data_IF_781222761788
#
_entry.id   IF_781222761788
#
_cell.length_a   1.000
_cell.length_b   1.000
_cell.length_c   1.000
_cell.angle_alpha   90.00
_cell.angle_beta   90.00
_cell.angle_gamma   90.00
#
_symmetry.space_group_name_H-M   'P 1'
#
loop_
_entity.id
_entity.type
_entity.pdbx_description
1 polymer ?
#
# COMPACT_ATOMS: atom_id res chain seq x y z
N UNK A 1 8.55 -13.61 -9.48
CA UNK A 1 10.04 -13.17 -10.53
C UNK A 1 10.28 -12.13 -10.42
N UNK A 2 11.59 -12.23 -10.28
CA UNK A 2 13.04 -11.20 -9.98
C UNK A 2 12.82 -10.40 -11.54
N UNK A 3 13.04 -9.01 -11.70
CA UNK A 3 13.65 -8.27 -12.82
C UNK A 3 13.99 -7.28 -12.31
N UNK A 4 14.73 -6.93 -13.30
CA UNK A 4 15.57 -5.63 -13.12
C UNK A 4 14.69 -4.18 -13.42
N UNK A 5 13.67 -4.24 -13.91
CA UNK A 5 12.89 -2.97 -14.11
C UNK A 5 12.01 -2.84 -12.47
N UNK A 6 11.49 -3.82 -11.76
CA UNK A 6 11.18 -3.76 -10.53
C UNK A 6 12.30 -3.53 -9.18
N UNK A 7 13.43 -3.50 -9.71
CA UNK A 7 14.64 -3.01 -8.67
C UNK A 7 14.57 -1.48 -8.75
N UNK A 8 14.33 -0.72 -9.98
CA UNK A 8 14.29 0.63 -10.03
C UNK A 8 12.97 0.93 -9.26
N UNK A 9 11.68 0.36 -9.28
CA UNK A 9 10.89 0.88 -8.42
C UNK A 9 11.21 0.67 -7.30
N UNK A 10 11.56 -0.73 -6.70
CA UNK A 10 11.80 -0.68 -4.96
C UNK A 10 12.72 0.36 -4.38
N UNK A 11 13.98 0.91 -5.63
CA UNK A 11 14.81 1.87 -4.66
C UNK A 11 14.28 2.89 -4.44
N UNK A 12 12.88 3.68 -6.01
CA UNK A 12 11.99 5.05 -5.54
C UNK A 12 11.21 5.00 -4.51
N UNK A 13 10.73 3.66 -3.97
CA UNK A 13 9.78 3.80 -2.95
C UNK A 13 10.78 3.54 -1.70
N UNK A 14 11.95 3.71 -1.47
CA UNK A 14 13.00 3.39 -0.61
C UNK A 14 13.73 4.96 -0.12
N UNK A 15 13.95 5.92 -1.62
CA UNK A 15 13.67 7.09 -1.20
C UNK A 15 12.20 8.25 -1.57
N UNK A 16 11.08 7.69 -1.50
CA UNK A 16 9.66 8.42 -1.78
C UNK A 16 9.87 9.79 -0.57
N UNK A 17 10.52 9.41 0.86
CA UNK A 17 9.83 10.43 1.95
C UNK A 17 11.23 11.20 2.26
N UNK A 18 12.45 10.70 1.42
CA UNK A 18 13.92 11.20 2.13
C UNK A 18 13.79 12.99 1.40
N UNK A 19 14.08 14.26 2.36
CA UNK A 19 14.07 15.48 1.92
C UNK A 19 15.12 15.46 0.50
N UNK A 20 16.07 14.28 0.28
CA UNK A 20 17.16 15.12 -0.49
C UNK A 20 17.18 14.01 -1.82
N UNK A 21 15.87 13.16 -1.72
CA UNK A 21 15.59 12.68 -3.39
C UNK A 21 15.68 13.64 -4.34
N UNK A 22 15.75 13.26 -5.54
CA UNK A 22 15.02 14.35 -7.09
C UNK A 22 13.99 14.67 -7.00
N UNK A 23 13.03 13.76 -6.41
CA UNK A 23 11.75 14.00 -6.49
C UNK A 23 11.13 14.83 -5.20
N UNK A 24 12.15 15.05 -4.71
CA UNK A 24 11.53 16.08 -3.12
C UNK A 24 11.01 17.33 -3.59
N UNK A 25 12.08 18.37 -4.18
CA UNK A 25 11.56 19.38 -5.14
C UNK A 25 10.32 19.87 -5.79
N UNK A 26 9.96 18.50 -6.27
CA UNK A 26 8.63 17.96 -7.42
C UNK A 26 7.43 18.39 -6.48
N UNK A 27 7.48 17.55 -5.18
CA UNK A 27 6.94 16.85 -4.20
C UNK A 27 7.11 17.30 -2.94
N UNK A 28 6.70 18.36 -2.40
CA UNK A 28 7.21 18.73 -1.02
C UNK A 28 6.52 18.04 0.20
N UNK A 29 5.31 18.03 -0.39
CA UNK A 29 4.30 17.24 1.12
C UNK A 29 4.39 15.47 0.83
N UNK A 30 5.86 15.48 0.11
CA UNK A 30 5.88 13.66 0.42
C UNK A 30 7.43 13.82 1.36
N UNK A 31 7.92 14.92 1.58
CA UNK A 31 8.51 14.85 2.93
C UNK A 31 8.29 14.39 3.95
N UNK A 32 8.47 13.61 5.08
CA UNK A 32 7.75 13.14 6.24
C UNK A 32 8.91 12.76 7.12
N UNK A 33 9.18 13.01 8.10
CA UNK A 33 9.80 12.69 9.18
C UNK A 33 9.44 11.47 10.26
N UNK A 34 7.68 11.93 10.56
CA UNK A 34 7.46 10.34 11.69
C UNK A 34 6.43 9.22 10.84
N UNK A 35 7.33 8.60 10.20
CA UNK A 35 6.88 6.97 9.61
C UNK A 35 6.25 6.16 10.63
N UNK A 36 6.91 5.87 11.90
CA UNK A 36 6.98 4.85 12.60
C UNK A 36 5.49 5.05 13.12
N UNK A 37 4.98 5.86 13.34
CA UNK A 37 3.40 5.72 13.60
C UNK A 37 2.37 5.17 12.71
N UNK A 38 2.95 5.23 11.13
CA UNK A 38 1.64 4.94 10.13
C UNK A 38 1.91 3.30 9.52
N UNK A 39 0.97 3.42 8.61
CA UNK A 39 1.02 2.24 8.50
C UNK A 39 1.01 1.60 6.73
N UNK A 40 1.89 0.94 6.15
CA UNK A 40 1.49 0.70 4.62
C UNK A 40 0.60 -0.64 4.56
N UNK A 41 -0.02 -0.48 3.81
CA UNK A 41 -0.87 -1.69 3.00
C UNK A 41 -0.36 -2.34 2.03
N UNK A 42 0.06 -3.68 1.50
CA UNK A 42 0.40 -4.49 0.59
C UNK A 42 -0.70 -5.04 -0.15
N UNK A 43 -1.65 -5.07 -1.10
CA UNK A 43 -3.11 -6.06 -1.16
C UNK A 43 -2.30 -7.47 -1.93
N UNK A 44 -0.96 -7.61 -2.34
CA UNK A 44 -0.47 -8.53 -3.02
C UNK A 44 1.09 -8.73 -2.94
N UNK A 45 0.93 -9.02 -1.39
CA UNK A 45 2.27 -8.98 -0.47
C UNK A 45 3.37 -9.83 -1.34
N UNK A 46 2.75 -10.82 -1.94
CA UNK A 46 3.85 -12.29 -2.22
C UNK A 46 4.78 -12.79 -1.35
N UNK A 47 6.24 -12.90 -2.40
CA UNK A 47 7.25 -13.22 -1.05
C UNK A 47 8.21 -11.64 -0.38
N UNK A 48 7.24 -10.80 0.04
CA UNK A 48 7.56 -9.37 0.45
C UNK A 48 7.93 -8.37 -0.10
N UNK A 49 7.89 -8.46 -1.47
CA UNK A 49 8.68 -7.79 -2.49
C UNK A 49 8.47 -5.95 -2.09
N UNK A 50 7.53 -5.45 -2.15
CA UNK A 50 7.40 -3.86 -1.79
C UNK A 50 6.76 -3.98 -0.10
N UNK A 51 6.72 -4.55 0.40
CA UNK A 51 6.41 -5.03 2.24
C UNK A 51 7.96 -4.65 2.62
N UNK A 52 9.28 -5.22 2.12
CA UNK A 52 10.34 -5.01 2.67
C UNK A 52 10.85 -3.72 1.97
N UNK A 53 10.07 -2.97 1.22
CA UNK A 53 10.25 -1.88 1.44
C UNK A 53 9.89 -0.62 2.29
N UNK A 54 8.85 -0.99 2.39
CA UNK A 54 8.20 -0.07 3.75
C UNK A 54 8.41 -0.33 4.86
N UNK A 55 9.11 -1.61 5.32
CA UNK A 55 9.67 -1.83 6.66
C UNK A 55 10.78 -1.24 6.86
N UNK A 56 11.68 -1.46 5.59
CA UNK A 56 12.66 -0.78 5.73
C UNK A 56 13.01 0.93 5.73
N UNK A 57 11.98 1.43 5.56
CA UNK A 57 11.26 2.84 5.51
C UNK A 57 10.71 3.21 7.19
N UNK A 58 10.61 2.16 7.82
CA UNK A 58 10.00 2.06 9.37
C UNK A 58 8.66 1.79 9.30
N UNK A 59 7.82 1.91 8.32
CA UNK A 59 6.57 1.87 8.50
C UNK A 59 6.15 0.48 8.92
N UNK A 60 4.96 0.21 9.65
CA UNK A 60 4.07 -0.92 10.13
C UNK A 60 3.71 -1.25 8.48
N UNK A 61 3.54 -2.57 8.43
CA UNK A 61 3.35 -3.37 6.84
C UNK A 61 1.95 -4.41 7.53
N UNK A 62 0.80 -3.75 6.84
CA UNK A 62 -0.20 -5.27 6.89
C UNK A 62 -0.28 -5.34 5.53
N UNK A 63 -0.04 -6.63 5.14
CA UNK A 63 0.36 -7.56 3.74
C UNK A 63 -0.85 -8.67 3.50
N UNK A 64 -1.70 -8.85 2.32
CA UNK A 64 -2.11 -10.04 2.17
C UNK A 64 -1.86 -10.94 0.99
N UNK A 65 -1.79 -11.89 1.22
CA UNK A 65 -1.23 -12.84 -0.01
C UNK A 65 -1.91 -14.50 0.47
N UNK A 66 -2.21 -15.07 -0.74
CA UNK A 66 -2.95 -16.54 -1.07
C UNK A 66 -2.31 -17.49 -0.72
N UNK A 67 -0.63 -17.48 -1.57
CA UNK A 67 -0.07 -18.35 -1.97
C UNK A 67 1.26 -18.82 -0.59
N UNK A 68 0.56 -20.11 0.31
CA UNK A 68 1.41 -20.49 1.83
C UNK A 68 2.77 -20.44 1.14
N UNK A 69 3.77 -20.67 0.47
CA UNK A 69 5.14 -20.53 0.04
C UNK A 69 5.59 -19.37 -0.19
N UNK A 70 4.84 -18.56 -1.00
CA UNK A 70 5.42 -17.20 -0.76
C UNK A 70 4.98 -16.35 0.41
N UNK A 71 4.29 -16.34 1.21
CA UNK A 71 3.92 -16.40 2.56
C UNK A 71 5.09 -17.04 3.53
N UNK A 72 5.36 -18.01 3.61
CA UNK A 72 6.77 -18.99 4.13
C UNK A 72 7.95 -18.17 3.96
N UNK A 73 7.87 -17.73 2.46
CA UNK A 73 8.95 -16.83 1.81
C UNK A 73 9.43 -15.44 2.61
N UNK A 74 8.44 -14.96 2.08
CA UNK A 74 8.11 -13.46 2.97
C UNK A 74 8.49 -13.37 4.70
N UNK A 75 8.18 -14.44 5.40
CA UNK A 75 8.30 -14.82 6.67
C UNK A 75 9.53 -14.87 7.05
N UNK A 76 10.21 -15.43 6.13
CA UNK A 76 11.72 -16.27 6.31
C UNK A 76 12.57 -14.71 5.91
N UNK A 77 12.62 -13.85 5.07
CA UNK A 77 12.90 -13.08 4.38
C UNK A 77 12.94 -11.95 5.59
N UNK A 78 11.78 -11.65 5.79
CA UNK A 78 11.65 -10.73 7.58
C UNK A 78 12.26 -10.94 8.65
N UNK A 79 12.35 -12.36 9.08
CA UNK A 79 13.02 -12.60 10.04
C UNK A 79 14.55 -12.48 9.45
N UNK A 80 15.16 -12.88 8.94
CA UNK A 80 16.43 -12.63 7.91
C UNK A 80 16.79 -11.11 8.13
N UNK A 81 16.05 -10.32 7.86
CA UNK A 81 16.34 -8.71 7.99
C UNK A 81 16.08 -8.14 9.61
N UNK A 82 15.82 -9.09 10.17
CA UNK A 82 15.79 -8.22 11.72
C UNK A 82 14.01 -7.74 11.96
N UNK A 83 13.23 -8.30 11.07
CA UNK A 83 11.62 -7.52 11.46
C UNK A 83 10.88 -8.72 12.16
N UNK A 84 10.63 -8.59 13.24
CA UNK A 84 9.19 -9.27 13.34
C UNK A 84 8.15 -8.83 12.35
N UNK A 85 7.49 -10.28 12.43
CA UNK A 85 6.65 -10.68 11.56
C UNK A 85 5.54 -11.83 12.26
N UNK A 86 4.69 -12.00 11.50
CA UNK A 86 3.54 -12.42 12.14
C UNK A 86 2.47 -13.09 11.01
N UNK A 87 1.91 -13.96 11.39
CA UNK A 87 1.49 -14.57 9.66
C UNK A 87 0.02 -14.90 10.42
N UNK A 88 -1.42 -14.54 9.90
CA UNK A 88 -2.36 -14.72 10.45
C UNK A 88 -3.28 -15.77 9.42
N UNK A 89 -3.60 -16.48 10.06
CA UNK A 89 -4.28 -17.88 9.17
C UNK A 89 -5.27 -18.30 10.03
N UNK A 90 -6.32 -19.01 9.45
CA UNK A 90 -7.76 -20.06 10.38
C UNK A 90 -7.84 -19.40 10.94
N UNK A 91 -7.95 -20.08 12.80
CA UNK A 91 -8.45 -19.62 13.88
C UNK A 91 -8.24 -18.22 14.26
N UNK A 92 -7.11 -17.57 13.77
CA UNK A 92 -6.52 -15.98 14.28
C UNK A 92 -7.11 -14.90 13.63
N UNK A 93 -7.50 -15.32 12.45
CA UNK A 93 -8.28 -14.71 11.50
C UNK A 93 -9.76 -14.01 11.85
N UNK A 94 -10.68 -14.85 13.14
CA UNK A 94 -11.30 -14.62 13.65
C UNK A 94 -10.92 -14.23 15.32
N UNK A 95 -9.88 -14.48 15.87
CA UNK A 95 -9.36 -14.08 16.93
C UNK A 95 -8.46 -12.60 16.82
N UNK A 96 -8.84 -12.12 15.55
CA UNK A 96 -7.88 -10.80 14.99
C UNK A 96 -7.87 -9.69 16.24
N UNK A 97 -8.58 -9.09 16.94
CA UNK A 97 -9.21 -8.39 17.65
C UNK A 97 -8.38 -8.19 18.91
N UNK A 98 -8.59 -9.62 19.97
CA UNK A 98 -7.79 -10.39 20.74
C UNK A 98 -6.44 -10.10 20.51
N UNK A 99 -6.00 -10.63 19.19
CA UNK A 99 -4.40 -10.66 19.02
C UNK A 99 -3.81 -9.30 18.63
N UNK A 100 -4.70 -8.44 18.40
CA UNK A 100 -3.73 -6.75 18.05
C UNK A 100 -3.83 -6.07 19.71
N UNK A 101 -4.66 -6.91 20.30
CA UNK A 101 -4.63 -6.15 22.00
C UNK A 101 -3.99 -6.78 22.74
N UNK A 102 -3.03 -7.84 22.58
CA UNK A 102 -2.27 -8.65 23.30
C UNK A 102 -0.87 -8.92 22.91
N UNK A 103 -0.67 -8.65 21.59
CA UNK A 103 0.63 -8.62 20.48
C UNK A 103 0.63 -7.62 19.53
N UNK A 104 -0.21 -7.34 18.78
CA UNK A 104 -0.16 -6.85 18.02
C UNK A 104 1.01 -5.13 17.21
N UNK A 105 2.03 -5.85 18.02
CA UNK A 105 3.60 -4.91 17.88
C UNK A 105 4.40 -5.31 16.69
N UNK A 106 4.01 -6.50 15.92
CA UNK A 106 4.85 -6.69 14.52
C UNK A 106 4.78 -5.79 13.64
N UNK A 107 6.47 -5.47 13.24
CA UNK A 107 6.47 -4.80 12.21
C UNK A 107 6.04 -4.80 11.00
N UNK A 108 6.19 -6.49 10.63
CA UNK A 108 4.99 -7.03 9.14
C UNK A 108 3.98 -7.83 10.31
N UNK A 109 2.25 -7.77 9.64
CA UNK A 109 2.18 -8.85 9.85
C UNK A 109 0.85 -9.13 7.90
N UNK A 110 0.65 -10.06 8.15
CA UNK A 110 0.69 -11.01 6.58
C UNK A 110 -0.42 -12.17 7.21
N UNK A 111 -1.68 -11.65 6.34
CA UNK A 111 -3.58 -12.27 6.27
C UNK A 111 -3.01 -13.35 5.25
N UNK A 112 -2.94 -14.20 5.88
CA UNK A 112 -3.28 -15.60 4.68
C UNK A 112 -4.62 -15.87 4.36
N UNK A 113 -4.93 -14.82 3.55
CA UNK A 113 -6.56 -15.07 2.93
C UNK A 113 -6.92 -13.82 1.52
N UNK A 114 -7.52 -13.59 0.92
CA UNK A 114 -8.15 -13.04 -0.32
C UNK A 114 -8.00 -11.28 0.45
N UNK A 115 -7.23 -10.83 -0.58
CA UNK A 115 -7.21 -9.34 -0.23
C UNK A 115 -8.58 -8.44 -0.06
N UNK A 116 -9.97 -9.20 -0.61
CA UNK A 116 -11.07 -8.71 -0.65
C UNK A 116 -11.71 -8.56 0.46
N UNK A 117 -10.90 -9.20 1.73
CA UNK A 117 -11.20 -9.38 3.32
C UNK A 117 -9.70 -7.80 4.31
N UNK A 118 -9.01 -7.36 3.20
CA UNK A 118 -8.24 -6.46 3.55
C UNK A 118 -9.16 -5.06 4.60
N UNK A 119 -10.05 -4.53 3.57
CA UNK A 119 -10.97 -3.52 4.20
C UNK A 119 -11.64 -3.67 5.81
N UNK A 120 -12.41 -5.24 5.49
CA UNK A 120 -12.96 -5.77 7.19
C UNK A 120 -12.08 -5.93 8.06
N UNK A 121 -10.70 -6.57 7.78
CA UNK A 121 -9.72 -6.24 8.63
C UNK A 121 -8.83 -5.17 8.98
N UNK A 122 -8.66 -4.05 8.69
CA UNK A 122 -8.54 -2.59 8.99
C UNK A 122 -9.37 -2.00 9.66
N UNK A 123 -11.13 -2.56 9.53
CA UNK A 123 -12.08 -1.87 10.33
C UNK A 123 -11.76 -2.77 11.77
N UNK A 124 -11.48 -4.21 12.02
CA UNK A 124 -11.73 -5.04 13.31
C UNK A 124 -10.43 -4.64 13.50
N UNK A 125 -9.00 -3.85 13.08
CA UNK A 125 -8.24 -3.35 13.91
C UNK A 125 -8.01 -2.66 14.16
N UNK A 126 -8.67 -1.48 13.62
CA UNK A 126 -9.37 -0.13 14.15
C UNK A 126 -10.09 0.54 15.42
N UNK A 127 -10.86 -0.98 15.66
CA UNK A 127 -11.86 -0.91 16.29
C UNK A 127 -11.24 -1.81 17.89
N UNK A 128 -10.05 -2.76 17.58
CA UNK A 128 -9.54 -3.03 18.49
C UNK A 128 -8.11 -2.04 19.28
N UNK A 129 -7.97 -0.98 18.17
CA UNK A 129 -6.96 -0.22 18.71
C UNK A 129 -7.74 0.95 19.31
N UNK A 130 -9.36 1.29 19.24
CA UNK A 130 -9.74 2.37 19.88
C UNK A 130 -10.11 2.09 21.35
N UNK A 131 -9.72 1.03 21.73
CA UNK A 131 -9.83 0.52 23.28
C UNK A 131 -8.46 0.80 23.76
N UNK A 132 -7.33 1.27 23.13
CA UNK A 132 -5.85 1.42 23.43
C UNK A 132 -5.57 2.62 23.62
N UNK A 133 -5.55 3.19 24.18
CA UNK A 133 -4.65 4.68 24.52
C UNK A 133 -3.87 5.34 23.80
N UNK A 134 -4.07 6.72 22.86
CA UNK A 134 -2.94 6.87 21.84
C UNK A 134 -2.44 5.84 20.41
N UNK A 135 -3.15 4.49 20.21
CA UNK A 135 -2.89 3.48 19.13
C UNK A 135 -3.88 4.25 18.45
N UNK A 136 -3.27 4.69 16.89
CA UNK A 136 -4.66 4.73 16.05
C UNK A 136 -3.99 4.08 14.62
N UNK A 137 -4.63 3.55 13.95
CA UNK A 137 -4.02 2.90 12.51
C UNK A 137 -4.30 3.57 11.61
N UNK A 138 -3.51 4.50 11.19
CA UNK A 138 -3.11 5.57 9.75
C UNK A 138 -2.58 4.94 8.41
N UNK A 139 -3.30 4.89 7.82
CA UNK A 139 -2.55 4.21 6.57
C UNK A 139 -2.09 5.05 5.79
N UNK A 140 -0.76 4.97 5.11
CA UNK A 140 -0.27 5.81 4.27
C UNK A 140 -0.01 5.90 3.37
N UNK A 141 0.48 4.42 2.79
CA UNK A 141 0.59 3.92 1.48
C UNK A 141 0.02 2.31 1.56
N UNK A 142 -0.97 2.30 0.02
CA UNK A 142 -1.38 1.52 -0.17
C UNK A 142 -1.06 0.64 -1.87
N UNK A 143 -0.17 -0.22 -1.57
CA UNK A 143 0.22 -1.11 -2.98
C UNK A 143 -0.61 -2.13 -3.53
N UNK A 144 -1.05 -1.61 -4.61
CA UNK A 144 -1.87 -2.92 -5.64
C UNK A 144 -1.32 -3.54 -6.50
N UNK A 145 -0.25 -4.20 -6.37
CA UNK A 145 0.91 -4.92 -7.03
C UNK A 145 0.36 -5.74 -8.09
N UNK A 146 -0.61 -5.96 -8.78
CA UNK A 146 -0.86 -6.66 -9.20
C UNK A 146 -0.78 -6.65 -10.80
N UNK A 147 -0.71 -7.83 -11.96
CA UNK A 147 -0.02 -7.50 -13.06
C UNK A 147 -1.65 -8.30 -13.78
N UNK A 148 -1.91 -8.44 -14.91
CA UNK A 148 -1.77 -7.21 -15.70
C UNK A 148 -2.45 -5.79 -15.23
N UNK A 149 -3.24 -6.34 -14.71
CA UNK A 149 -4.25 -4.68 -13.88
C UNK A 149 -4.30 -4.91 -12.57
N UNK A 150 -4.38 -4.11 -11.43
CA UNK A 150 -4.87 -4.27 -9.98
C UNK A 150 -6.02 -3.47 -10.16
N UNK A 151 -6.99 -2.79 -10.72
CA UNK A 151 -7.97 -2.26 -11.20
C UNK A 151 -9.34 -3.12 -9.73
N UNK A 152 -9.04 -4.26 -9.14
CA UNK A 152 -9.88 -5.20 -8.90
C UNK A 152 -10.00 -4.82 -7.43
N UNK A 153 -8.53 -4.62 -7.52
CA UNK A 153 -8.29 -3.96 -5.68
C UNK A 153 -8.38 -2.41 -5.53
N UNK A 154 -8.67 -1.32 -6.52
CA UNK A 154 -8.92 -0.07 -6.57
C UNK A 154 -9.59 0.90 -5.38
N UNK A 155 -10.55 0.51 -5.51
CA UNK A 155 -12.14 0.67 -4.48
C UNK A 155 -11.60 0.12 -2.71
N UNK A 156 -11.60 -1.15 -2.77
CA UNK A 156 -10.81 -1.47 -0.99
C UNK A 156 -9.34 -0.63 -0.91
N UNK A 157 -8.27 -0.09 -1.83
CA UNK A 157 -7.37 0.81 -1.76
C UNK A 157 -7.51 1.81 -1.51
N UNK A 158 -8.99 2.62 -2.02
CA UNK A 158 -9.35 3.61 -1.66
C UNK A 158 -9.75 3.89 -0.10
N UNK A 159 -10.93 2.91 0.06
CA UNK A 159 -11.93 2.73 1.08
C UNK A 159 -11.21 2.47 2.15
N UNK A 160 -9.98 2.00 2.53
CA UNK A 160 -8.69 1.65 3.99
C UNK A 160 -8.40 2.64 4.36
N UNK A 161 -8.19 3.83 3.04
CA UNK A 161 -7.21 5.25 3.85
C UNK A 161 -8.22 5.97 4.12
N UNK A 162 -9.46 6.32 4.37
CA UNK A 162 -10.88 6.85 4.48
C UNK A 162 -10.69 7.83 6.17
N UNK A 163 -9.81 7.13 6.67
CA UNK A 163 -9.30 7.60 8.42
C UNK A 163 -8.22 8.35 8.16
N UNK A 164 -7.08 8.23 7.16
CA UNK A 164 -6.00 9.24 6.93
C UNK A 164 -6.33 10.47 6.13
N UNK A 165 -6.04 11.36 6.83
CA UNK A 165 -5.54 12.67 6.47
C UNK A 165 -5.28 13.22 5.14
N UNK A 166 -4.07 12.42 4.87
CA UNK A 166 -3.03 11.74 3.52
C UNK A 166 -2.85 10.33 3.44
N UNK A 167 -2.46 10.15 1.95
CA UNK A 167 -2.49 8.59 1.63
C UNK A 167 -1.82 8.82 0.57
N UNK A 168 -0.67 7.64 0.02
CA UNK A 168 -0.46 7.61 -1.53
C UNK A 168 -1.14 5.70 -1.77
N UNK A 169 -1.72 5.93 -3.11
CA UNK A 169 -1.80 4.32 -3.99
C UNK A 169 -0.94 4.22 -4.73
N UNK A 170 -0.34 3.50 -5.21
CA UNK A 170 0.57 2.83 -5.95
C UNK A 170 0.34 1.60 -6.50
N UNK A 171 -0.59 1.62 -7.84
CA UNK A 171 -1.64 1.41 -8.45
C UNK A 171 -0.80 0.57 -9.76
N UNK A 172 -0.69 -0.69 -9.97
CA UNK A 172 -0.09 -1.22 -11.01
C UNK A 172 -0.92 -1.45 -11.99
N UNK A 173 -0.75 -1.45 -13.34
CA UNK A 173 -1.10 -1.55 -14.70
C UNK A 173 -0.36 -2.05 -15.98
N UNK A 174 -0.80 -2.84 -16.71
CA UNK A 174 -0.30 -2.64 -17.85
C UNK A 174 -1.09 -2.03 -19.15
N UNK A 175 -0.04 -1.26 -19.58
CA UNK A 175 -0.63 0.28 -20.69
C UNK A 175 -0.30 0.52 -21.65
N UNK A 176 -1.27 0.61 -23.44
CA UNK A 176 -0.32 0.98 -24.30
C UNK A 176 0.22 2.40 -23.91
N UNK A 177 1.50 2.45 -24.75
CA UNK A 177 2.13 3.76 -24.63
C UNK A 177 1.71 5.19 -24.81
N UNK A 178 0.45 5.25 -25.73
CA UNK A 178 -0.33 6.43 -26.15
C UNK A 178 -1.44 6.69 -25.29
N UNK A 179 -2.08 5.36 -24.27
CA UNK A 179 -3.14 5.34 -23.95
C UNK A 179 -2.79 5.87 -22.02
N UNK A 180 -1.05 6.02 -21.86
CA UNK A 180 -0.74 6.04 -20.61
C UNK A 180 -1.42 7.38 -19.83
N UNK A 181 -1.91 8.34 -20.63
CA UNK A 181 -2.71 9.57 -19.75
C UNK A 181 -4.26 9.34 -19.96
N UNK A 182 -4.48 8.98 -20.21
CA UNK A 182 -6.21 8.42 -20.87
C UNK A 182 -6.19 7.66 -19.15
N UNK A 183 -5.24 6.28 -19.24
CA UNK A 183 -5.82 5.86 -17.89
C UNK A 183 -5.35 6.33 -16.68
N UNK A 184 -4.35 7.32 -16.60
CA UNK A 184 -4.30 8.55 -15.40
C UNK A 184 -5.73 8.91 -15.21
N UNK A 185 -6.18 9.29 -16.07
CA UNK A 185 -7.67 10.60 -16.09
C UNK A 185 -8.85 9.56 -15.61
N UNK A 186 -8.95 8.42 -16.12
CA UNK A 186 -10.08 7.49 -15.61
C UNK A 186 -9.82 6.77 -13.97
N UNK A 187 -8.32 6.69 -13.90
CA UNK A 187 -8.11 5.75 -12.31
C UNK A 187 -8.37 7.56 -11.58
N UNK A 188 -7.61 8.89 -11.71
CA UNK A 188 -8.56 9.90 -11.24
C UNK A 188 -10.00 10.29 -10.72
N UNK A 189 -10.41 10.24 -12.45
CA UNK A 189 -11.73 10.14 -12.18
C UNK A 189 -12.40 9.01 -11.09
N UNK A 190 -12.65 7.83 -11.31
CA UNK A 190 -12.63 6.83 -10.44
C UNK A 190 -12.82 7.25 -8.91
N UNK A 191 -11.65 7.06 -9.12
CA UNK A 191 -11.01 7.66 -7.44
C UNK A 191 -11.82 8.65 -6.66
N UNK A 192 -11.96 9.91 -7.69
CA UNK A 192 -12.44 10.94 -7.42
C UNK A 192 -13.65 11.03 -6.73
N UNK A 193 -14.65 10.05 -7.93
CA UNK A 193 -16.37 9.70 -7.85
C UNK A 193 -16.27 9.32 -6.35
N UNK A 194 -15.48 8.34 -5.76
CA UNK A 194 -15.81 7.50 -4.74
C UNK A 194 -15.49 8.46 -3.45
N UNK A 195 -14.70 9.47 -3.59
CA UNK A 195 -14.44 10.62 -2.70
C UNK A 195 -15.60 11.48 -2.61
N UNK A 196 -16.61 11.93 -3.45
CA UNK A 196 -17.20 12.68 -3.75
C UNK A 196 -18.83 11.77 -3.27
N UNK A 197 -18.38 10.47 -3.12
CA UNK A 197 -19.78 9.68 -2.99
C UNK A 197 -20.30 9.62 -1.37
N UNK A 198 -19.12 9.52 -0.97
CA UNK A 198 -18.59 9.42 0.10
C UNK A 198 -18.64 10.58 1.06
N UNK A 199 -18.38 11.81 0.50
CA UNK A 199 -18.50 13.27 0.68
C UNK A 199 -16.88 13.40 1.87
N UNK A 200 -16.27 12.58 1.50
CA UNK A 200 -15.07 12.89 2.12
C UNK A 200 -14.46 14.19 2.19
N UNK A 201 -14.62 15.20 1.38
CA UNK A 201 -13.98 16.17 1.05
C UNK A 201 -12.19 16.14 0.71
N UNK A 202 -12.12 15.02 0.05
CA UNK A 202 -10.94 14.20 -0.33
C UNK A 202 -10.56 14.74 -1.73
N UNK A 203 -9.22 15.87 -1.97
CA UNK A 203 -8.76 15.53 -3.11
C UNK A 203 -7.56 14.58 -3.64
N UNK A 204 -7.84 14.26 -4.75
CA UNK A 204 -7.62 13.07 -5.43
C UNK A 204 -6.59 13.18 -6.61
N UNK A 205 -5.52 13.41 -6.96
CA UNK A 205 -4.51 13.39 -7.75
C UNK A 205 -3.39 12.16 -8.05
N UNK A 206 -3.26 12.01 -9.78
CA UNK A 206 -2.34 11.29 -9.75
C UNK A 206 -0.95 12.36 -10.24
N UNK A 207 -0.48 11.99 -9.19
CA UNK A 207 0.77 13.14 -9.09
C UNK A 207 1.69 12.77 -9.63
N UNK A 208 2.16 11.27 -10.44
CA UNK A 208 3.59 10.84 -10.63
C UNK A 208 2.77 9.15 -11.16
N UNK A 209 3.79 8.92 -12.18
CA UNK A 209 3.48 7.42 -13.61
C UNK A 209 4.94 7.08 -13.89
N UNK A 210 5.69 6.17 -13.34
CA UNK A 210 6.44 5.54 -13.43
C UNK A 210 6.10 4.44 -14.41
N UNK A 211 7.04 4.61 -15.60
CA UNK A 211 7.26 3.32 -16.77
C UNK A 211 7.94 2.27 -16.26
N UNK A 212 7.57 1.13 -15.60
CA UNK A 212 8.51 -0.04 -15.19
C UNK A 212 9.78 -0.38 -15.95
N UNK A 213 8.87 -1.29 -16.59
CA UNK A 213 9.30 -1.68 -17.90
C UNK A 213 8.82 -2.03 -19.33
N UNK A 214 8.63 -2.35 -20.50
CA UNK A 214 8.34 -2.75 -20.83
C UNK A 214 7.40 -3.92 -20.82
N UNK A 215 5.96 -4.55 -20.64
CA UNK A 215 5.40 -5.42 -20.87
C UNK A 215 5.44 -6.31 -22.19
N UNK A 216 5.36 -5.88 -23.13
CA UNK A 216 5.23 -6.47 -24.38
C UNK A 216 5.35 -5.34 -25.59
N UNK A 217 5.49 -5.54 -26.94
CA UNK A 217 6.05 -4.23 -27.55
C UNK A 217 4.87 -3.14 -27.53
N UNK A 218 4.92 -1.91 -27.00
CA UNK A 218 3.73 -0.56 -26.85
C UNK A 218 3.47 -1.21 -26.00
N UNK A 219 3.26 -1.94 -25.17
CA UNK A 219 2.81 -2.21 -23.91
C UNK A 219 3.87 -2.08 -22.97
N UNK A 220 3.85 -0.89 -21.77
CA UNK A 220 4.50 -0.53 -20.15
C UNK A 220 3.85 -1.22 -19.45
N UNK A 221 4.46 -1.79 -18.47
CA UNK A 221 3.74 -2.05 -16.58
C UNK A 221 4.28 -0.66 -16.14
N UNK A 222 3.11 0.21 -16.24
CA UNK A 222 3.17 1.22 -15.47
C UNK A 222 2.85 1.19 -13.72
N UNK A 223 3.39 2.37 -12.80
CA UNK A 223 2.88 2.09 -11.40
C UNK A 223 2.28 3.83 -11.57
N UNK A 224 0.93 4.15 -10.72
CA UNK A 224 0.24 5.15 -10.42
C UNK A 224 -0.06 5.39 -9.57
N UNK A 225 0.86 6.96 -9.06
CA UNK A 225 0.65 7.05 -7.70
C UNK A 225 -0.23 7.99 -7.30
N UNK A 226 -1.36 7.71 -7.08
CA UNK A 226 -2.81 8.71 -6.45
C UNK A 226 -2.25 9.27 -5.36
N UNK A 227 -2.44 10.15 -4.75
CA UNK A 227 -2.10 11.29 -3.45
C UNK A 227 -3.49 11.54 -3.37
N UNK A 228 -4.28 10.76 -2.15
CA UNK A 228 -5.52 11.76 -1.52
C UNK A 228 -4.87 12.27 -0.35
N UNK A 229 -5.75 13.86 -0.48
CA UNK A 229 -5.53 14.53 0.81
C UNK A 229 -7.04 15.02 1.64
N UNK A 230 -6.75 15.56 2.03
CA UNK A 230 -8.08 15.76 3.22
C UNK A 230 -8.02 17.65 2.21
N UNK A 231 -9.16 18.27 1.83
CA UNK A 231 -9.55 19.61 1.40
C UNK A 231 -8.74 20.13 2.30
N UNK A 232 -8.09 21.39 1.96
CA UNK A 232 -8.11 22.48 2.90
C UNK A 232 -8.95 23.01 3.40
N UNK A 233 -9.79 22.47 4.41
CA UNK A 233 -11.10 23.29 4.50
C UNK A 233 -10.98 25.00 5.10
#
# INVERSE_FOLDING_TARGET
MFSRGNVVEKARLLDFHKAQSAESSKFPHRILTDLKTKTAVDMYAGIGYFVFSYARLGLRVLGWELNPWSIEGLRRGALRNGWAVKVVQGADLSALSTIEATSGNEQITIFAEDNCHAQLRLEQLRAANSKIPGKCLTVLHVNGGLLPTSEPSWASSFAITRMSDKAWLHLHDNVGIDDIETRQQELEQRISAWAIEEGLGRTVVVEYTMKVKTFAPGVWHCVFDVYLSKGAG
#
